data_IF_667767975692
#
_entry.id   IF_667767975692
#
_cell.length_a   1.000
_cell.length_b   1.000
_cell.length_c   1.000
_cell.angle_alpha   90.00
_cell.angle_beta   90.00
_cell.angle_gamma   90.00
#
_symmetry.space_group_name_H-M   'P 1'
#
loop_
_entity.id
_entity.type
_entity.pdbx_description
1 polymer ?
#
# COMPACT_ATOMS: atom_id res chain seq x y z
N UNK A 1 -67.73 -5.75 2.63
CA UNK A 1 -67.16 -6.60 2.70
C UNK A 1 -65.94 -6.12 1.61
N UNK A 2 -64.64 -5.54 1.88
CA UNK A 2 -64.14 -4.97 0.77
C UNK A 2 -61.90 -5.37 1.02
N UNK A 3 -62.49 -6.55 0.11
CA UNK A 3 -60.71 -7.48 0.39
C UNK A 3 -59.83 -6.76 -0.49
N UNK A 4 -59.15 -5.90 0.51
CA UNK A 4 -57.62 -5.63 0.43
C UNK A 4 -56.35 -6.76 0.02
N UNK A 5 -56.37 -6.95 -0.95
CA UNK A 5 -55.16 -7.49 -1.38
C UNK A 5 -53.98 -6.77 -2.01
N UNK A 6 -53.83 -7.00 -0.56
CA UNK A 6 -51.49 -6.46 -0.93
C UNK A 6 -50.59 -6.86 -0.99
N UNK A 7 -50.32 -6.82 -2.48
CA UNK A 7 -49.59 -7.52 -3.16
C UNK A 7 -48.24 -7.47 -2.23
N UNK A 8 -47.13 -8.43 -1.80
CA UNK A 8 -45.95 -8.88 -1.18
C UNK A 8 -45.36 -8.86 -2.00
N UNK A 9 -44.54 -7.25 -2.51
CA UNK A 9 -43.36 -7.60 -3.24
C UNK A 9 -41.69 -8.16 -2.46
N UNK A 10 -41.71 -9.69 -2.93
CA UNK A 10 -40.81 -10.19 -2.55
C UNK A 10 -39.23 -9.40 -3.19
N UNK A 11 -38.19 -8.60 -2.47
CA UNK A 11 -37.31 -7.98 -2.98
C UNK A 11 -36.14 -9.40 -2.89
N UNK A 12 -35.59 -9.99 -4.04
CA UNK A 12 -34.62 -10.58 -3.59
C UNK A 12 -33.23 -9.36 -3.48
N UNK A 13 -33.16 -9.74 -2.08
CA UNK A 13 -31.59 -9.08 -1.45
C UNK A 13 -30.57 -10.09 -2.50
N UNK A 14 -30.03 -9.61 -3.43
CA UNK A 14 -28.64 -10.55 -4.25
C UNK A 14 -27.23 -9.65 -3.05
N UNK A 15 -27.15 -10.67 -2.16
CA UNK A 15 -25.94 -10.79 -1.45
C UNK A 15 -24.85 -10.99 -2.35
N UNK A 16 -24.20 -10.03 -2.72
CA UNK A 16 -23.00 -9.70 -3.54
C UNK A 16 -21.99 -9.65 -2.64
N UNK A 17 -20.68 -10.45 -3.06
CA UNK A 17 -19.54 -10.48 -2.35
C UNK A 17 -18.40 -9.01 -2.01
N UNK A 18 -18.53 -8.66 -0.88
CA UNK A 18 -17.96 -7.46 -0.94
C UNK A 18 -16.84 -7.44 -1.51
N UNK A 19 -16.25 -6.15 -2.36
CA UNK A 19 -15.58 -6.06 -3.33
C UNK A 19 -14.21 -6.42 -2.79
N UNK A 20 -13.01 -6.79 -3.35
CA UNK A 20 -12.09 -7.09 -2.94
C UNK A 20 -10.96 -6.11 -3.46
N UNK A 21 -9.78 -5.75 -2.69
CA UNK A 21 -8.69 -4.79 -2.41
C UNK A 21 -8.35 -5.26 -4.15
N UNK A 22 -7.55 -3.81 -4.51
CA UNK A 22 -6.59 -4.34 -6.14
C UNK A 22 -5.58 -4.14 -6.27
N UNK A 23 -5.07 -5.25 -6.06
CA UNK A 23 -3.17 -5.82 -6.05
C UNK A 23 -2.81 -4.62 -7.55
N UNK A 24 -1.68 -3.85 -6.28
CA UNK A 24 -0.37 -3.15 -7.37
C UNK A 24 0.71 -3.77 -7.07
N UNK A 25 1.35 -3.61 -8.51
CA UNK A 25 2.89 -4.36 -8.35
C UNK A 25 3.64 -3.45 -9.19
N UNK A 26 4.51 -3.32 -8.29
CA UNK A 26 5.65 -2.28 -9.27
C UNK A 26 7.44 -2.33 -9.51
N UNK A 27 8.14 -1.79 -9.43
CA UNK A 27 9.90 -1.52 -9.83
C UNK A 27 10.02 -0.22 -9.80
N UNK A 28 11.49 -0.14 -9.46
CA UNK A 28 12.12 1.06 -8.64
C UNK A 28 12.98 1.65 -9.96
N UNK A 29 13.12 2.59 -10.65
CA UNK A 29 13.93 3.13 -11.51
C UNK A 29 15.63 3.86 -11.24
N UNK A 30 15.38 4.31 -10.06
CA UNK A 30 16.32 4.84 -9.37
C UNK A 30 17.25 3.57 -8.22
N UNK A 31 16.81 2.83 -8.18
CA UNK A 31 17.27 1.62 -7.33
C UNK A 31 17.75 0.33 -7.64
N UNK A 32 18.84 -0.58 -6.54
CA UNK A 32 19.28 -1.47 -7.19
C UNK A 32 18.54 -2.40 -8.20
N UNK A 33 18.92 -3.32 -9.19
CA UNK A 33 18.13 -3.95 -10.19
C UNK A 33 17.32 -5.38 -9.67
N UNK A 34 16.05 -5.31 -9.99
CA UNK A 34 15.28 -6.08 -9.52
C UNK A 34 14.55 -6.07 -8.16
N UNK A 35 14.47 -5.18 -7.57
CA UNK A 35 13.75 -4.33 -6.37
C UNK A 35 12.27 -4.27 -6.94
N UNK A 36 11.06 -4.61 -6.22
CA UNK A 36 9.84 -4.57 -6.34
C UNK A 36 9.20 -3.78 -5.36
N UNK A 37 8.10 -3.47 -5.54
CA UNK A 37 7.06 -2.87 -4.84
C UNK A 37 5.67 -2.99 -4.88
N UNK A 38 4.97 -3.86 -4.06
CA UNK A 38 3.61 -3.94 -4.37
C UNK A 38 2.83 -3.23 -2.87
N UNK A 39 0.99 -3.07 -3.51
CA UNK A 39 0.79 -2.76 -2.09
C UNK A 39 -0.79 -3.11 -2.73
N UNK A 40 -1.90 -2.98 -1.68
CA UNK A 40 -2.93 -3.24 -1.75
C UNK A 40 -3.94 -1.79 -1.76
N UNK A 41 -5.23 -1.23 -2.12
CA UNK A 41 -5.83 -0.47 -2.81
C UNK A 41 -6.87 -0.77 -2.57
N UNK A 42 -7.34 -0.07 -1.64
CA UNK A 42 -9.14 -0.96 -1.38
C UNK A 42 -10.49 -0.43 -2.20
N UNK A 43 -11.16 -1.25 -2.14
CA UNK A 43 -12.47 -0.96 -3.25
C UNK A 43 -12.78 0.85 -3.41
N UNK A 44 -13.21 1.21 -2.56
CA UNK A 44 -13.06 2.63 -1.97
C UNK A 44 -12.42 3.79 -2.72
N UNK A 45 -11.49 2.96 -3.20
CA UNK A 45 -10.11 4.24 -3.63
C UNK A 45 -9.34 4.63 -2.04
N UNK A 46 -9.62 4.58 -1.27
CA UNK A 46 -9.26 5.54 0.52
C UNK A 46 -8.11 4.88 1.07
N UNK A 47 -7.83 3.95 0.74
CA UNK A 47 -6.76 3.56 1.46
C UNK A 47 -5.72 2.74 0.80
N UNK A 48 -4.40 2.60 1.20
CA UNK A 48 -3.46 1.69 0.71
C UNK A 48 -3.34 1.00 1.99
N UNK A 49 -3.09 -0.30 1.33
CA UNK A 49 -2.72 -1.11 2.62
C UNK A 49 -1.35 -2.33 2.27
N UNK A 50 -0.61 -3.10 2.70
CA UNK A 50 0.29 -4.12 2.63
C UNK A 50 0.96 -3.71 1.86
N UNK A 51 1.79 -2.34 2.03
CA UNK A 51 2.59 -2.19 1.68
C UNK A 51 4.15 -2.99 1.48
N UNK A 52 4.51 -3.61 0.66
CA UNK A 52 5.96 -4.50 0.67
C UNK A 52 6.66 -4.01 -0.32
N UNK A 53 8.24 -3.34 0.10
CA UNK A 53 9.38 -3.49 -0.45
C UNK A 53 9.97 -4.81 -0.29
N UNK A 54 10.94 -5.56 -2.06
CA UNK A 54 11.34 -6.77 -2.10
C UNK A 54 12.98 -6.08 -2.61
N UNK A 55 13.88 -6.20 -2.05
CA UNK A 55 14.72 -5.63 -2.87
C UNK A 55 16.15 -5.46 -1.72
N UNK A 56 16.95 -4.48 -2.34
CA UNK A 56 18.45 -4.22 -1.76
C UNK A 56 18.15 -3.28 -0.79
N UNK A 57 18.90 -2.60 0.44
CA UNK A 57 19.64 -1.50 1.14
C UNK A 57 20.22 -1.68 1.98
N UNK A 58 20.65 -0.70 2.76
CA UNK A 58 22.82 -0.09 2.96
C UNK A 58 21.73 -0.57 4.42
N UNK A 59 22.63 -1.33 5.39
CA UNK A 59 22.40 -1.49 6.58
C UNK A 59 24.14 -1.39 7.22
N UNK A 60 24.68 -0.35 8.42
CA UNK A 60 26.11 -0.07 8.84
C UNK A 60 26.96 -0.38 7.35
N UNK A 61 27.14 0.40 6.34
CA UNK A 61 27.68 0.43 5.20
C UNK A 61 27.37 -1.26 3.93
N UNK A 62 26.75 -2.43 4.83
CA UNK A 62 26.67 -3.04 4.12
C UNK A 62 25.50 -3.50 3.09
N UNK A 63 25.34 -4.12 2.17
CA UNK A 63 24.19 -4.54 1.23
C UNK A 63 23.59 -5.27 1.48
N UNK A 64 22.12 -5.21 2.04
CA UNK A 64 21.53 -6.72 2.25
C UNK A 64 20.40 -6.92 1.60
N UNK A 65 20.14 -7.78 1.19
CA UNK A 65 18.52 -8.15 0.74
C UNK A 65 17.31 -7.87 1.61
N UNK A 66 16.34 -7.42 1.88
CA UNK A 66 15.08 -7.13 2.87
C UNK A 66 13.54 -7.24 1.93
N UNK A 67 13.06 -8.02 2.80
CA UNK A 67 11.44 -7.84 2.46
C UNK A 67 10.55 -7.49 2.85
N UNK A 68 9.94 -6.00 3.18
CA UNK A 68 9.74 -5.33 4.60
C UNK A 68 8.72 -4.08 4.44
N UNK A 69 7.67 -3.74 5.04
CA UNK A 69 6.68 -3.36 4.95
C UNK A 69 5.93 -2.69 6.35
N UNK A 70 5.38 -1.45 6.07
CA UNK A 70 4.40 -1.16 7.33
C UNK A 70 3.09 -1.66 7.76
N UNK A 71 2.85 -2.05 9.18
CA UNK A 71 1.72 -2.66 9.54
C UNK A 71 0.25 -1.53 9.28
N UNK A 72 0.73 -0.36 9.32
CA UNK A 72 -0.17 0.44 9.47
C UNK A 72 -0.22 0.97 7.60
N UNK A 73 -1.82 1.40 7.52
CA UNK A 73 -2.26 1.57 6.21
C UNK A 73 -2.18 3.25 5.96
N UNK A 74 -2.03 3.66 4.88
CA UNK A 74 -1.83 5.02 3.65
C UNK A 74 -3.12 5.65 3.85
N UNK A 75 -3.82 6.80 3.96
CA UNK A 75 -4.79 7.12 3.56
C UNK A 75 -4.57 7.76 2.01
N UNK A 76 -5.82 7.46 0.88
CA UNK A 76 -5.28 7.32 -0.06
C UNK A 76 -6.73 9.40 0.06
N UNK A 77 -6.16 10.77 -0.56
CA UNK A 77 -6.63 11.59 -0.80
C UNK A 77 -6.28 11.85 -1.53
N UNK A 78 -7.55 12.77 -2.46
CA UNK A 78 -7.49 13.19 -4.03
C UNK A 78 -6.69 12.04 -5.10
N UNK A 79 -6.37 10.81 -4.72
CA UNK A 79 -5.91 10.19 -5.83
C UNK A 79 -4.68 10.19 -5.02
N UNK A 80 -3.78 10.16 -4.06
CA UNK A 80 -2.51 10.58 -3.65
C UNK A 80 -2.44 10.03 -2.24
N UNK A 81 -1.66 9.35 -1.73
CA UNK A 81 -1.06 8.54 -0.59
C UNK A 81 0.18 9.04 -0.47
N UNK A 82 0.20 9.62 0.99
CA UNK A 82 1.77 10.41 1.12
C UNK A 82 1.73 10.19 2.72
N UNK A 83 2.56 9.97 3.18
CA UNK A 83 2.74 9.91 4.51
C UNK A 83 4.31 9.41 5.19
N UNK A 84 4.57 9.00 6.36
CA UNK A 84 5.56 8.12 7.63
C UNK A 84 5.06 7.42 8.57
N UNK A 85 4.99 6.00 8.04
CA UNK A 85 4.41 4.94 9.54
C UNK A 85 6.05 4.51 9.85
N UNK A 86 6.00 4.79 10.93
CA UNK A 86 6.70 3.59 12.07
C UNK A 86 6.31 2.96 12.97
N UNK A 87 7.52 1.85 12.66
CA UNK A 87 7.07 0.57 13.62
C UNK A 87 7.76 -0.17 14.09
N UNK A 88 7.85 -0.10 15.35
CA UNK A 88 6.53 0.09 16.38
C UNK A 88 5.81 1.16 16.28
N UNK A 89 4.63 1.72 16.33
CA UNK A 89 4.32 2.99 16.61
C UNK A 89 4.89 4.19 17.35
N UNK A 90 5.07 3.43 18.33
CA UNK A 90 5.72 4.29 19.49
C UNK A 90 6.95 4.83 19.39
N UNK A 91 7.65 4.15 18.25
CA UNK A 91 9.11 4.03 18.22
C UNK A 91 10.03 2.92 19.03
N UNK A 92 11.62 3.81 18.73
CA UNK A 92 12.45 3.02 19.20
C UNK A 92 13.50 2.94 18.43
N UNK A 93 14.75 2.74 19.40
CA UNK A 93 15.93 2.79 18.43
C UNK A 93 16.22 1.88 17.61
N UNK A 94 15.57 0.98 17.01
CA UNK A 94 15.63 -0.04 16.07
C UNK A 94 14.36 -0.06 15.28
N UNK A 95 13.53 1.12 15.73
CA UNK A 95 12.13 1.33 15.14
C UNK A 95 12.31 1.34 13.29
N UNK A 96 11.03 0.68 12.49
CA UNK A 96 11.04 1.07 11.24
C UNK A 96 10.71 1.91 11.06
N UNK A 97 10.89 2.91 9.78
CA UNK A 97 10.45 4.17 9.37
C UNK A 97 10.17 4.19 7.56
N UNK A 98 8.96 3.99 7.35
CA UNK A 98 8.42 3.87 6.15
C UNK A 98 7.96 5.56 5.55
N UNK A 99 8.40 5.83 4.77
CA UNK A 99 7.84 7.14 4.44
C UNK A 99 7.61 6.79 2.55
N UNK A 100 6.50 6.69 2.26
CA UNK A 100 5.55 6.70 1.14
C UNK A 100 4.85 7.85 0.64
N UNK A 101 5.15 7.67 -1.06
CA UNK A 101 4.59 9.10 -1.30
C UNK A 101 4.04 8.99 -2.49
N UNK A 102 2.95 8.66 -2.85
CA UNK A 102 2.63 8.17 -4.39
C UNK A 102 0.96 8.84 -4.92
N UNK A 103 1.39 9.28 -6.21
CA UNK A 103 -0.05 9.43 -7.16
C UNK A 103 -0.65 7.94 -7.47
N UNK A 104 -1.90 7.73 -7.25
CA UNK A 104 -2.58 6.11 -7.41
C UNK A 104 -3.75 6.66 -8.24
N UNK A 105 -3.32 6.51 -9.75
CA UNK A 105 -4.19 6.65 -10.60
C UNK A 105 -5.33 5.39 -11.33
N UNK A 106 -5.85 5.38 -12.16
CA UNK A 106 -6.69 4.49 -12.42
C UNK A 106 -5.80 3.11 -13.22
N UNK A 107 -4.40 3.07 -13.94
CA UNK A 107 -4.43 2.26 -14.72
C UNK A 107 -2.73 2.13 -14.16
N UNK A 108 -1.91 3.21 -13.77
CA UNK A 108 -0.87 3.00 -13.43
C UNK A 108 -0.82 4.30 -12.23
N UNK A 109 0.30 3.79 -10.88
CA UNK A 109 0.81 4.77 -10.21
C UNK A 109 2.54 4.58 -10.16
N UNK A 110 2.76 6.07 -9.35
CA UNK A 110 4.57 6.25 -9.48
C UNK A 110 4.19 7.11 -7.93
N UNK A 111 5.50 7.34 -7.67
CA UNK A 111 6.02 8.34 -6.85
C UNK A 111 7.23 8.17 -6.18
N UNK A 112 7.72 8.30 -4.96
CA UNK A 112 8.68 7.73 -4.16
C UNK A 112 8.55 7.01 -2.62
N UNK A 113 9.71 6.12 -2.54
CA UNK A 113 9.34 5.53 -1.02
C UNK A 113 10.89 5.44 -0.38
N UNK A 114 10.75 4.94 0.82
CA UNK A 114 12.04 5.23 1.60
C UNK A 114 11.58 4.58 2.67
N UNK A 115 12.75 3.86 2.93
CA UNK A 115 12.40 3.07 4.44
C UNK A 115 14.07 2.72 5.14
N UNK A 116 14.01 2.93 6.47
CA UNK A 116 15.11 2.98 7.09
C UNK A 116 14.90 3.01 8.76
N UNK A 117 16.11 2.54 9.23
CA UNK A 117 16.02 2.11 10.61
C UNK A 117 16.96 3.27 10.96
N UNK A 118 16.89 4.13 11.98
CA UNK A 118 18.05 5.39 12.26
C UNK A 118 19.28 4.41 13.02
N UNK A 119 19.19 4.39 14.10
CA UNK A 119 19.98 3.32 14.69
C UNK A 119 21.04 2.43 14.38
N UNK A 120 20.68 1.97 13.24
CA UNK A 120 21.08 0.68 12.53
C UNK A 120 22.39 1.15 11.37
N UNK A 121 21.53 2.42 11.22
CA UNK A 121 22.29 3.06 9.79
C UNK A 121 21.95 2.48 8.75
N UNK A 122 20.90 1.72 8.70
CA UNK A 122 19.75 1.20 7.59
C UNK A 122 19.17 2.03 6.78
N UNK A 123 19.08 2.27 5.64
CA UNK A 123 18.47 2.90 4.79
C UNK A 123 18.75 2.14 3.11
N UNK A 124 17.53 2.73 2.49
CA UNK A 124 16.64 2.36 1.11
C UNK A 124 17.71 3.44 0.38
N UNK A 125 17.18 4.68 1.05
CA UNK A 125 17.69 6.30 0.02
C UNK A 125 16.35 5.94 -0.22
N UNK A 126 16.39 7.52 -1.10
CA UNK A 126 14.86 7.39 -1.65
C UNK A 126 14.60 7.47 -2.67
N UNK A 127 13.54 5.91 -2.80
CA UNK A 127 13.62 5.22 -4.50
C UNK A 127 12.18 6.21 -5.11
N UNK A 128 12.49 6.24 -6.27
CA UNK A 128 11.36 6.02 -6.60
C UNK A 128 10.47 4.97 -7.90
N UNK A 129 9.06 4.68 -7.51
CA UNK A 129 8.74 3.57 -8.02
C UNK A 129 7.79 4.13 -9.02
N UNK A 130 7.47 2.70 -9.89
CA UNK A 130 5.82 2.89 -10.89
C UNK A 130 5.46 1.38 -10.49
N UNK A 131 3.56 1.75 -10.68
CA UNK A 131 3.01 0.37 -10.28
C UNK A 131 1.86 0.34 -11.46
N UNK A 132 1.36 -0.67 -11.57
CA UNK A 132 0.40 -0.98 -12.10
C UNK A 132 -0.68 -2.02 -11.58
N UNK A 133 -2.27 -2.21 -11.37
CA UNK A 133 -3.01 -3.04 -11.29
C UNK A 133 -2.25 -4.53 -12.08
N UNK A 134 -2.39 -5.61 -10.71
CA UNK A 134 -2.01 -6.79 -10.99
C UNK A 134 -3.46 -7.33 -11.67
N UNK A 135 -3.95 -7.75 -13.19
CA UNK A 135 -4.92 -9.04 -13.25
C UNK A 135 -5.63 -9.49 -12.15
#
# INVERSE_FOLDING_TARGET
MKVLVFPLLLGVAVVTAPPKPTRWTGTFSNGMKGAKISFDVSPDGKSLSDLTFQGYWRCAGKLELTTAGPTHRFPIQNGRASGVVVDPPNGGATAWRFEFDGDIGRKAAKGTFRMNINALNCDSYKLEWTAAPTP
#
